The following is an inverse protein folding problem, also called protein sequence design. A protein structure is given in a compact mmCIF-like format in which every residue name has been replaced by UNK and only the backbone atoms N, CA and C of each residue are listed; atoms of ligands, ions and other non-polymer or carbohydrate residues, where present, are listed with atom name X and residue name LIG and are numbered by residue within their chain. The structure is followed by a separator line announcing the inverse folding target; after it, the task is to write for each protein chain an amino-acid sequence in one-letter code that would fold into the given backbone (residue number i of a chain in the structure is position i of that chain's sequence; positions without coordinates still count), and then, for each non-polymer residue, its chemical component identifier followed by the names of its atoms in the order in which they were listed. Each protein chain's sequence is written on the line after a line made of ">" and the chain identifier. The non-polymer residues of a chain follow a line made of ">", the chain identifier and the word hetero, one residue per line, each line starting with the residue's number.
data_IF_173770342004
#
_entry.id   IF_173770342004
#
_cell.length_a   1.000
_cell.length_b   1.000
_cell.length_c   1.000
_cell.angle_alpha   90.00
_cell.angle_beta   90.00
_cell.angle_gamma   90.00
#
_symmetry.space_group_name_H-M   'P 1'
#
loop_
_entity.id
_entity.type
_entity.pdbx_description
1 polymer ?
#
# COMPACT_ATOMS: atom_id res chain seq x y z
N UNK A 1 6.61 8.59 1.00
CA UNK A 1 5.71 7.88 0.38
C UNK A 1 4.50 8.66 0.60
N UNK A 2 4.35 9.87 1.03
CA UNK A 2 3.15 10.48 0.55
C UNK A 2 2.23 10.36 2.32
N UNK A 3 3.18 10.55 3.26
CA UNK A 3 2.89 10.05 4.55
C UNK A 3 3.14 10.91 5.58
N UNK A 4 2.66 11.88 6.66
CA UNK A 4 3.20 12.41 7.80
C UNK A 4 4.22 11.21 8.40
N UNK A 5 5.16 11.44 9.30
CA UNK A 5 6.38 10.55 10.26
C UNK A 5 5.85 10.21 11.69
N UNK A 6 4.19 10.82 12.09
CA UNK A 6 4.10 10.19 13.19
C UNK A 6 4.12 8.44 13.72
N UNK A 7 3.98 7.83 12.53
CA UNK A 7 4.15 5.96 12.82
C UNK A 7 5.07 5.64 13.25
N UNK A 8 6.27 6.60 12.29
CA UNK A 8 7.44 6.32 12.75
C UNK A 8 8.38 6.83 14.09
N UNK A 9 7.71 8.11 13.88
CA UNK A 9 8.80 8.25 14.91
C UNK A 9 8.08 8.23 16.71
N UNK A 10 7.29 6.61 16.70
CA UNK A 10 6.53 5.69 17.49
C UNK A 10 7.20 4.84 17.60
N UNK A 11 8.27 4.46 17.11
CA UNK A 11 9.35 3.36 16.73
C UNK A 11 10.63 3.46 17.13
N UNK A 12 10.71 2.45 18.33
CA UNK A 12 12.49 2.59 18.63
C UNK A 12 13.03 3.08 17.62
N UNK A 13 13.35 2.76 16.21
CA UNK A 13 14.13 3.23 15.35
C UNK A 13 14.43 4.03 14.38
N UNK A 14 13.11 4.67 14.84
CA UNK A 14 12.39 6.08 13.70
C UNK A 14 12.15 5.37 12.20
N UNK A 15 11.77 4.33 12.28
CA UNK A 15 11.22 3.71 10.77
C UNK A 15 9.60 3.31 10.57
N UNK A 16 9.51 2.98 9.46
CA UNK A 16 8.11 3.20 9.24
C UNK A 16 7.84 0.78 9.18
N UNK A 17 6.92 0.74 9.71
CA UNK A 17 7.30 -0.85 10.17
C UNK A 17 6.56 -1.32 8.61
N UNK A 18 7.56 -2.17 7.56
CA UNK A 18 7.31 -2.94 6.56
C UNK A 18 6.09 -4.08 6.84
N UNK A 19 4.41 -3.63 6.69
CA UNK A 19 3.49 -4.80 6.73
C UNK A 19 3.61 -6.02 5.55
N UNK A 20 3.41 -7.17 5.79
CA UNK A 20 3.81 -8.64 5.34
C UNK A 20 2.50 -8.22 3.78
N UNK A 21 2.77 -8.74 2.96
CA UNK A 21 1.72 -8.68 1.67
C UNK A 21 0.99 -9.70 1.86
N UNK A 22 1.93 -11.14 2.28
CA UNK A 22 0.72 -12.28 2.93
C UNK A 22 -0.52 -11.86 3.45
N UNK A 23 -1.48 -12.40 3.08
CA UNK A 23 -2.81 -12.01 3.45
C UNK A 23 -3.69 -11.01 3.03
N UNK A 24 -2.81 -9.55 2.76
CA UNK A 24 -3.41 -8.74 2.88
C UNK A 24 -4.62 -8.13 2.66
N UNK A 25 -5.34 -8.81 2.08
CA UNK A 25 -6.72 -8.48 1.32
C UNK A 25 -7.84 -8.99 2.72
N UNK A 26 -6.74 -9.72 3.89
CA UNK A 26 -7.71 -9.64 4.97
C UNK A 26 -7.74 -7.82 5.30
N UNK A 27 -7.31 -6.99 4.91
CA UNK A 27 -7.15 -5.82 5.64
C UNK A 27 -8.45 -4.55 4.65
N UNK A 28 -8.81 -5.42 3.54
CA UNK A 28 -9.89 -5.01 3.11
C UNK A 28 -11.42 -4.04 4.09
N UNK A 29 -11.14 -4.40 5.23
CA UNK A 29 -12.17 -3.81 5.85
C UNK A 29 -11.52 -2.56 7.38
N UNK A 30 -11.56 -1.48 6.68
CA UNK A 30 -11.30 -0.58 7.37
C UNK A 30 -10.00 0.78 6.58
N UNK A 31 -10.16 -0.34 5.19
CA UNK A 31 -8.94 0.25 3.70
C UNK A 31 -7.61 -0.11 4.21
N UNK A 32 -6.81 -0.05 3.53
CA UNK A 32 -4.96 -0.20 3.72
C UNK A 32 -4.54 1.55 4.43
N UNK A 33 -3.15 1.10 4.60
CA UNK A 33 -2.44 2.08 5.11
C UNK A 33 -2.50 1.96 6.74
N UNK A 34 -1.84 2.52 7.17
CA UNK A 34 -1.99 2.57 8.90
C UNK A 34 -3.29 3.84 9.39
N UNK A 35 -3.64 4.05 8.34
CA UNK A 35 -4.95 5.39 8.50
C UNK A 35 -6.17 4.98 7.67
N UNK A 36 -6.13 3.72 6.81
CA UNK A 36 -7.04 3.73 6.10
C UNK A 36 -7.58 4.51 4.42
N UNK A 37 -6.68 5.41 4.74
CA UNK A 37 -7.01 6.86 3.57
C UNK A 37 -7.06 5.62 1.52
N UNK A 38 -6.53 4.24 2.04
CA UNK A 38 -6.96 3.78 0.80
C UNK A 38 -8.04 3.10 1.26
N UNK A 39 -9.12 2.94 -0.03
CA UNK A 39 -10.60 1.75 -0.04
C UNK A 39 -10.19 0.45 -0.53
N UNK A 40 -9.62 1.18 -1.51
CA UNK A 40 -9.14 -0.37 -2.27
C UNK A 40 -7.50 -0.55 -2.77
N UNK A 41 -7.31 -2.06 -2.86
CA UNK A 41 -5.95 -2.47 -3.52
C UNK A 41 -5.30 -1.67 -4.93
N UNK A 42 -6.59 -1.12 -5.47
CA UNK A 42 -5.93 -0.28 -6.79
C UNK A 42 -5.30 0.88 -6.30
N UNK A 43 -6.24 2.00 -5.66
CA UNK A 43 -5.61 3.02 -4.73
C UNK A 43 -4.07 3.00 -4.64
N UNK A 44 -3.85 1.92 -3.79
CA UNK A 44 -2.59 1.94 -2.87
C UNK A 44 -1.39 1.51 -4.58
N UNK A 45 -1.81 0.79 -5.58
CA UNK A 45 -1.32 0.57 -6.36
C UNK A 45 -0.91 2.03 -7.45
N UNK A 46 -2.25 2.69 -7.40
CA UNK A 46 -1.85 3.53 -8.34
C UNK A 46 -1.43 4.93 -7.41
N UNK A 47 -1.10 4.88 -6.00
CA UNK A 47 -0.52 6.03 -5.04
C UNK A 47 0.99 5.50 -5.37
N UNK A 48 1.72 4.29 -5.17
CA UNK A 48 3.14 4.09 -5.75
C UNK A 48 3.62 4.08 -6.75
N UNK A 49 2.37 4.00 -7.79
CA UNK A 49 2.87 4.35 -9.48
C UNK A 49 3.00 5.99 -9.36
N UNK A 50 2.09 6.46 -9.17
CA UNK A 50 2.40 8.27 -9.42
C UNK A 50 3.21 8.49 -8.43
N UNK A 51 3.44 8.13 -7.22
CA UNK A 51 4.74 8.31 -6.10
C UNK A 51 6.16 8.29 -6.90
N UNK A 52 6.32 6.81 -7.51
CA UNK A 52 7.66 6.62 -7.67
C UNK A 52 7.87 7.08 -9.36
N UNK A 53 6.77 7.03 -9.75
CA UNK A 53 6.38 7.57 -11.51
C UNK A 53 7.01 6.05 -12.04
N UNK A 54 6.18 5.55 -11.75
CA UNK A 54 6.61 4.09 -12.22
C UNK A 54 5.61 3.78 -13.58
N UNK A 55 4.84 4.49 -14.26
CA UNK A 55 4.39 4.38 -15.69
C UNK A 55 3.55 2.92 -16.07
N UNK A 56 3.45 1.85 -15.16
CA UNK A 56 2.43 1.46 -14.81
C UNK A 56 1.43 1.09 -15.92
N UNK A 57 1.13 0.35 -17.01
CA UNK A 57 -0.21 0.06 -18.01
C UNK A 57 -1.55 0.38 -16.91
N UNK A 58 -2.79 0.05 -17.60
CA UNK A 58 -3.89 -0.33 -16.61
C UNK A 58 -3.87 -1.95 -16.82
N UNK A 59 -3.23 -2.53 -17.40
CA UNK A 59 -3.35 -3.74 -17.18
C UNK A 59 -1.81 -4.59 -16.21
N UNK A 60 -0.65 -3.97 -16.40
CA UNK A 60 0.10 -4.08 -14.98
C UNK A 60 -0.39 -4.29 -13.71
N UNK A 61 -1.15 -2.90 -13.66
CA UNK A 61 -1.73 -2.70 -12.50
C UNK A 61 -3.00 -3.51 -12.09
N UNK A 62 -3.35 -4.27 -12.93
CA UNK A 62 -4.59 -5.31 -12.88
C UNK A 62 -3.85 -6.51 -12.56
N UNK A 63 -3.15 -6.68 -12.93
CA UNK A 63 -2.41 -7.80 -12.85
C UNK A 63 -1.30 -8.02 -11.33
N UNK A 64 -1.28 -6.79 -10.92
CA UNK A 64 -0.37 -6.89 -9.65
C UNK A 64 -1.72 -7.13 -8.94
N UNK A 65 -2.90 -6.44 -9.06
CA UNK A 65 -3.49 -6.29 -7.71
C UNK A 65 -3.65 -7.62 -7.32
N UNK A 66 -4.17 -8.31 -8.72
CA UNK A 66 -4.77 -10.34 -8.61
C UNK A 66 -3.52 -10.78 -8.31
N UNK A 67 -2.26 -10.65 -8.20
CA UNK A 67 -1.06 -11.03 -7.86
C UNK A 67 -0.81 -10.91 -6.02
N UNK A 68 -0.97 -9.77 -6.01
CA UNK A 68 -1.14 -9.59 -4.43
C UNK A 68 -2.64 -10.20 -3.81
N UNK A 69 -3.54 -10.57 -4.20
CA UNK A 69 -4.69 -11.03 -3.96
C UNK A 69 -4.35 -12.34 -2.93
N UNK A 70 -3.18 -13.40 -4.29
CA UNK A 70 -3.19 -14.66 -3.99
C UNK A 70 -1.81 -14.97 -3.39
N UNK A 71 -1.54 -13.81 -2.43
CA UNK A 71 -0.30 -13.86 -1.62
C UNK A 71 -0.51 -14.47 -0.35
#
# INVERSE_FOLDING_TARGET
>A
IGIDSFQADRSPDGHYRTTPLKGLWSHSKGGYYHDGRFATLRDVVDHYDGHFGLHLSEAQKGDLVEFLKSL
#
